data_IF_511757179120
#
_entry.id   IF_511757179120
#
_cell.length_a   1.000
_cell.length_b   1.000
_cell.length_c   1.000
_cell.angle_alpha   90.00
_cell.angle_beta   90.00
_cell.angle_gamma   90.00
#
_symmetry.space_group_name_H-M   'P 1'
#
loop_
_entity.id
_entity.type
_entity.pdbx_description
1 polymer ?
#
# COMPACT_ATOMS: atom_id res chain seq x y z
N UNK A 1 7.82 2.05 20.94
CA UNK A 1 6.85 2.02 20.35
C UNK A 1 5.93 2.61 20.67
N UNK A 2 5.52 3.88 19.36
CA UNK A 2 4.72 5.14 19.82
C UNK A 2 3.23 4.65 18.74
N UNK A 3 2.49 4.69 19.37
CA UNK A 3 1.01 4.33 18.74
C UNK A 3 0.59 5.86 18.57
N UNK A 4 0.00 6.32 17.45
CA UNK A 4 -0.65 7.51 17.28
C UNK A 4 -2.18 7.22 16.24
N UNK A 5 -2.72 7.97 16.65
CA UNK A 5 -4.45 7.78 15.79
C UNK A 5 -4.36 8.51 14.90
N UNK A 6 -4.04 8.46 13.22
CA UNK A 6 -3.87 8.61 12.40
C UNK A 6 -5.58 9.33 11.98
N UNK A 7 -6.22 10.40 11.94
CA UNK A 7 -7.70 10.52 11.29
C UNK A 7 -7.68 10.47 9.90
N UNK A 8 -8.29 9.54 9.76
CA UNK A 8 -8.13 9.23 8.10
C UNK A 8 -9.44 10.43 7.25
N UNK A 9 -9.16 11.21 6.83
CA UNK A 9 -10.10 12.32 5.89
C UNK A 9 -11.41 11.66 5.58
N UNK A 10 -11.55 10.83 5.52
CA UNK A 10 -13.13 10.14 5.05
C UNK A 10 -14.05 9.05 5.79
N UNK A 11 -14.32 9.91 7.03
CA UNK A 11 -15.52 9.23 8.03
C UNK A 11 -15.04 7.68 8.82
N UNK A 12 -14.09 7.40 8.22
CA UNK A 12 -13.54 6.67 8.91
C UNK A 12 -13.10 6.24 10.55
N UNK A 13 -13.04 5.41 11.38
CA UNK A 13 -12.78 5.48 12.75
C UNK A 13 -11.33 5.65 12.83
N UNK A 14 -11.04 6.64 13.35
CA UNK A 14 -9.34 6.74 13.71
C UNK A 14 -8.63 5.35 13.80
N UNK A 15 -7.45 5.09 13.17
CA UNK A 15 -6.48 3.89 13.29
C UNK A 15 -5.05 3.85 14.14
N UNK A 16 -4.89 3.20 14.88
CA UNK A 16 -4.22 3.20 15.60
C UNK A 16 -3.00 2.84 15.01
N UNK A 17 -2.18 3.43 14.31
CA UNK A 17 -0.27 3.16 13.92
C UNK A 17 0.52 2.45 14.73
N UNK A 18 1.06 1.87 14.30
CA UNK A 18 2.47 0.94 14.64
C UNK A 18 3.78 2.48 14.03
N UNK A 19 4.02 3.41 14.98
CA UNK A 19 5.31 4.14 14.38
C UNK A 19 6.38 3.87 13.98
N UNK A 20 7.09 3.80 13.01
CA UNK A 20 8.26 3.60 13.05
C UNK A 20 9.44 4.23 12.45
N UNK A 21 10.62 4.87 12.86
CA UNK A 21 11.46 5.95 12.02
C UNK A 21 12.74 4.89 11.33
N UNK A 22 12.57 5.22 10.17
CA UNK A 22 13.74 3.73 9.35
C UNK A 22 14.61 5.26 8.82
N UNK A 23 16.29 5.50 9.64
CA UNK A 23 17.20 6.27 9.60
C UNK A 23 17.88 6.35 7.89
N UNK A 24 17.61 5.01 7.62
CA UNK A 24 18.69 4.66 6.66
C UNK A 24 17.61 4.02 5.18
N UNK A 25 17.82 4.31 4.25
CA UNK A 25 16.75 2.97 3.19
C UNK A 25 17.56 1.24 3.38
N UNK A 26 16.54 0.80 3.59
CA UNK A 26 17.05 -0.98 3.34
C UNK A 26 16.58 -1.44 5.05
N UNK A 27 16.66 -0.15 6.18
CA UNK A 27 17.01 -0.86 7.23
C UNK A 27 14.96 -1.45 7.98
N UNK A 28 14.36 -1.04 7.39
CA UNK A 28 13.18 -1.72 8.22
C UNK A 28 13.00 -2.78 8.88
N UNK A 29 13.49 -3.69 8.58
CA UNK A 29 13.65 -5.17 9.18
C UNK A 29 14.30 -4.87 10.43
N UNK A 30 15.44 -4.36 10.36
CA UNK A 30 16.36 -4.22 11.43
C UNK A 30 15.49 -3.15 12.85
N UNK A 31 14.48 -2.14 12.05
CA UNK A 31 14.08 -1.07 12.96
C UNK A 31 12.63 -2.47 13.99
N UNK A 32 12.50 -2.81 12.54
CA UNK A 32 11.20 -3.69 13.20
C UNK A 32 11.41 -5.00 14.38
N UNK A 33 12.60 -5.44 13.94
CA UNK A 33 13.54 -6.42 15.08
C UNK A 33 13.72 -5.96 16.32
N UNK A 34 14.19 -5.01 16.37
CA UNK A 34 14.37 -3.87 17.81
C UNK A 34 13.47 -3.73 18.08
N UNK A 35 12.42 -3.62 17.78
CA UNK A 35 11.02 -3.10 18.67
C UNK A 35 10.03 -4.55 19.63
N UNK A 36 10.85 -5.87 19.49
CA UNK A 36 10.23 -6.91 20.14
C UNK A 36 8.82 -6.71 19.67
N UNK A 37 8.01 -6.90 18.61
CA UNK A 37 7.10 -6.93 18.15
C UNK A 37 7.04 -7.98 17.22
N UNK A 38 5.70 -8.77 16.86
CA UNK A 38 5.36 -10.03 16.25
C UNK A 38 4.61 -9.06 15.00
N UNK A 39 5.64 -9.12 14.20
CA UNK A 39 5.14 -8.11 12.66
C UNK A 39 3.78 -8.83 12.23
N UNK A 40 4.13 -9.94 12.36
CA UNK A 40 2.96 -10.93 11.31
C UNK A 40 1.38 -10.82 12.26
N UNK A 41 1.56 -9.85 13.61
CA UNK A 41 0.35 -9.01 14.15
C UNK A 41 0.07 -7.27 13.77
N UNK A 42 1.18 -6.85 13.16
CA UNK A 42 0.97 -5.29 12.23
C UNK A 42 -0.35 -5.63 11.59
N UNK A 43 -1.32 -4.79 12.05
CA UNK A 43 -2.05 -4.53 10.67
C UNK A 43 -2.14 -3.07 10.58
N UNK A 44 -1.82 -1.41 10.92
CA UNK A 44 -1.74 -0.45 10.53
C UNK A 44 -0.27 0.17 10.71
N UNK A 45 0.56 0.12 9.62
CA UNK A 45 2.05 0.63 10.03
C UNK A 45 2.00 1.91 9.48
N UNK A 46 2.62 3.22 10.07
CA UNK A 46 3.08 4.07 9.81
C UNK A 46 4.62 4.70 9.57
N UNK A 47 5.30 4.56 8.83
CA UNK A 47 6.86 4.61 7.97
C UNK A 47 7.43 6.42 7.89
N UNK A 48 8.21 6.83 9.07
CA UNK A 48 8.58 8.07 8.56
C UNK A 48 10.48 7.60 7.97
N UNK A 49 10.89 8.80 7.60
CA UNK A 49 12.22 8.82 7.33
C UNK A 49 12.33 7.65 5.73
N UNK A 50 13.68 7.20 6.00
CA UNK A 50 14.07 6.55 3.95
C UNK A 50 13.87 5.13 3.39
N UNK A 51 13.15 5.05 2.42
CA UNK A 51 12.95 3.77 2.24
C UNK A 51 13.47 3.12 0.90
N UNK A 52 13.73 2.03 0.55
CA UNK A 52 13.96 1.80 -1.01
C UNK A 52 13.48 0.53 -0.96
N UNK A 53 13.37 -0.56 -2.25
CA UNK A 53 12.44 -1.50 -2.92
C UNK A 53 12.57 -2.63 -1.51
N UNK A 54 13.68 -2.94 -1.01
CA UNK A 54 13.64 -4.02 -0.29
C UNK A 54 13.11 -3.91 0.78
N UNK A 55 12.83 -2.38 1.60
CA UNK A 55 11.90 -2.25 2.87
C UNK A 55 9.94 -2.71 2.41
N UNK A 56 9.76 -2.46 1.11
CA UNK A 56 8.61 -2.69 0.82
C UNK A 56 8.63 -4.53 0.66
N UNK A 57 9.49 -4.67 0.18
CA UNK A 57 9.38 -6.63 -0.07
C UNK A 57 9.56 -7.26 0.88
N UNK A 58 10.36 -6.42 2.06
CA UNK A 58 10.26 -6.92 3.57
C UNK A 58 8.47 -6.87 4.14
N UNK A 59 7.88 -5.73 3.89
CA UNK A 59 6.11 -5.41 4.44
C UNK A 59 5.89 -6.46 3.74
N UNK A 60 6.01 -6.80 2.42
CA UNK A 60 4.83 -7.92 1.40
C UNK A 60 5.07 -9.12 1.88
N UNK A 61 6.45 -10.16 2.37
CA UNK A 61 6.65 -11.11 2.72
C UNK A 61 6.30 -11.21 4.35
N UNK A 62 6.52 -10.39 5.02
CA UNK A 62 6.89 -10.38 6.64
C UNK A 62 4.78 -9.86 7.13
N UNK A 63 4.68 -8.68 6.66
CA UNK A 63 3.29 -8.42 7.36
C UNK A 63 1.92 -8.57 6.25
N UNK A 64 1.52 -9.89 6.07
CA UNK A 64 0.87 -10.19 5.07
C UNK A 64 -0.96 -9.53 5.03
N UNK A 65 -1.10 -9.09 6.23
CA UNK A 65 -2.49 -8.86 7.01
C UNK A 65 -2.20 -7.66 7.08
N UNK A 66 -1.46 -6.78 6.28
CA UNK A 66 -1.73 -5.31 6.76
C UNK A 66 -3.19 -4.95 6.16
N UNK A 67 -3.67 -3.99 7.17
CA UNK A 67 -4.48 -3.42 6.38
C UNK A 67 -4.16 -1.81 6.17
N UNK A 68 -3.41 -1.16 6.81
CA UNK A 68 -3.21 0.46 6.31
C UNK A 68 -1.81 0.60 6.36
N UNK A 69 -1.15 1.31 5.73
CA UNK A 69 0.36 1.98 5.34
C UNK A 69 -0.09 3.36 5.18
N UNK A 70 0.70 4.04 6.16
CA UNK A 70 1.08 5.38 6.23
C UNK A 70 2.29 5.62 5.90
N UNK A 71 2.72 6.57 4.31
CA UNK A 71 4.31 6.75 4.13
C UNK A 71 4.20 8.13 4.14
N UNK A 72 3.36 9.28 4.30
CA UNK A 72 3.24 10.31 3.91
C UNK A 72 4.28 11.01 4.35
N UNK A 73 5.67 10.74 5.76
CA UNK A 73 6.98 11.46 5.91
C UNK A 73 7.44 10.42 5.43
N UNK A 74 7.48 9.59 4.84
CA UNK A 74 8.54 8.74 4.30
C UNK A 74 9.09 9.03 3.20
N UNK A 75 10.31 8.98 2.73
CA UNK A 75 10.73 9.24 0.90
C UNK A 75 11.86 7.87 0.81
N UNK A 76 11.23 7.64 -0.56
CA UNK A 76 12.08 6.88 -1.31
C UNK A 76 13.15 7.66 -1.93
N UNK A 77 14.04 6.49 -2.22
CA UNK A 77 15.96 7.37 -2.70
C UNK A 77 15.14 7.63 -4.06
N UNK A 78 14.67 7.17 -4.83
CA UNK A 78 14.40 7.72 -6.33
C UNK A 78 13.17 8.35 -6.44
N UNK A 79 12.21 8.55 -5.67
CA UNK A 79 10.99 9.00 -5.30
C UNK A 79 10.07 8.28 -6.32
N UNK A 80 10.43 6.95 -6.14
CA UNK A 80 9.61 6.03 -6.78
C UNK A 80 9.14 5.35 -5.51
N UNK A 81 7.34 4.70 -6.24
CA UNK A 81 7.16 3.44 -5.70
C UNK A 81 7.76 2.19 -6.35
N UNK A 82 8.39 1.35 -6.06
CA UNK A 82 9.00 0.38 -6.54
C UNK A 82 7.93 -1.06 -7.43
N UNK A 83 8.56 -1.50 -8.19
CA UNK A 83 7.43 -2.73 -8.90
C UNK A 83 7.40 -3.66 -8.19
N UNK A 84 5.65 -3.90 -7.74
CA UNK A 84 5.33 -5.15 -7.24
C UNK A 84 5.49 -4.74 -5.64
N UNK A 85 5.86 -3.42 -5.54
CA UNK A 85 6.34 -3.39 -4.22
C UNK A 85 5.58 -3.89 -2.45
N UNK A 86 4.03 -3.26 -3.51
CA UNK A 86 2.85 -3.98 -2.21
C UNK A 86 1.89 -4.64 -2.59
N UNK A 87 2.35 -5.25 -4.09
CA UNK A 87 1.60 -6.39 -4.63
C UNK A 87 1.01 -7.69 -3.70
N UNK A 88 0.03 -7.96 -4.04
CA UNK A 88 -0.98 -9.02 -3.34
C UNK A 88 -0.96 -9.07 -1.89
N UNK A 89 -1.44 -7.78 -1.53
CA UNK A 89 -1.51 -7.62 0.20
C UNK A 89 -2.85 -7.38 -0.03
N UNK A 90 -3.75 -8.99 0.08
CA UNK A 90 -5.28 -8.94 0.11
C UNK A 90 -5.90 -8.05 1.02
N UNK A 91 -5.28 -7.26 2.40
CA UNK A 91 -5.82 -6.88 3.64
C UNK A 91 -5.54 -5.23 3.36
N UNK A 92 -5.13 -4.74 2.40
CA UNK A 92 -4.49 -3.54 2.21
C UNK A 92 -5.67 -2.94 1.94
N UNK A 93 -6.27 -2.25 2.79
CA UNK A 93 -7.75 -1.43 2.39
C UNK A 93 -7.38 0.26 2.40
N UNK A 94 -6.11 0.47 2.76
CA UNK A 94 -5.93 2.18 3.07
C UNK A 94 -4.45 2.41 3.31
N UNK A 95 -3.71 3.31 2.22
CA UNK A 95 -2.32 3.57 1.69
C UNK A 95 -2.06 4.89 1.62
N UNK A 96 -1.67 5.39 2.31
CA UNK A 96 -1.07 7.09 2.74
C UNK A 96 0.00 7.24 1.76
N UNK A 97 0.12 8.13 0.49
CA UNK A 97 1.22 8.06 -0.49
C UNK A 97 2.33 9.19 0.44
N UNK A 98 3.35 8.62 0.02
CA UNK A 98 4.33 9.59 0.27
C UNK A 98 4.05 11.28 -0.59
N UNK A 99 4.72 12.07 0.46
CA UNK A 99 4.88 13.27 0.16
C UNK A 99 5.42 14.04 -1.12
N UNK A 100 6.42 13.19 -1.39
CA UNK A 100 6.99 13.39 -2.22
C UNK A 100 7.01 12.31 -3.33
N UNK A 101 6.21 12.26 -4.37
CA UNK A 101 6.19 10.61 -5.22
C UNK A 101 6.13 11.21 -6.80
N UNK A 102 6.84 10.46 -7.36
CA UNK A 102 7.19 10.94 -8.61
C UNK A 102 6.68 9.94 -9.87
N UNK A 103 6.81 8.72 -9.26
CA UNK A 103 6.60 7.44 -10.26
C UNK A 103 6.09 6.33 -9.19
N UNK A 104 4.81 5.61 -9.84
CA UNK A 104 4.08 4.49 -9.66
C UNK A 104 4.39 3.51 -10.09
N UNK A 105 5.58 2.62 -9.36
CA UNK A 105 6.35 1.41 -10.49
C UNK A 105 4.78 0.53 -10.86
N UNK A 106 5.34 -0.87 -12.03
CA UNK A 106 4.33 -2.11 -12.38
C UNK A 106 4.02 -2.66 -11.31
N UNK A 107 2.66 -2.15 -11.37
CA UNK A 107 1.95 -3.48 -10.33
C UNK A 107 2.44 -3.30 -8.91
N UNK A 108 2.39 -1.92 -8.77
CA UNK A 108 2.72 -1.53 -7.25
C UNK A 108 2.13 -1.93 -6.87
N UNK A 109 0.43 -1.70 -6.88
CA UNK A 109 -0.63 -2.11 -5.44
C UNK A 109 -1.79 -3.74 -6.53
N UNK A 110 -0.78 -4.38 -7.24
CA UNK A 110 -1.35 -4.81 -7.73
C UNK A 110 -2.45 -6.07 -7.10
N UNK A 111 -3.62 -6.76 -6.68
CA UNK A 111 -4.33 -7.29 -6.12
C UNK A 111 -4.00 -6.89 -4.82
N UNK A 112 -4.26 -5.81 -4.61
CA UNK A 112 -4.90 -5.38 -3.30
C UNK A 112 -6.08 -4.91 -3.17
N UNK A 113 -6.74 -4.47 -2.03
CA UNK A 113 -8.19 -4.34 -1.74
C UNK A 113 -8.31 -2.78 -0.96
N UNK A 114 -7.33 -1.72 -1.78
CA UNK A 114 -7.77 -0.23 -1.85
C UNK A 114 -8.93 0.23 -1.77
N UNK A 115 -9.95 0.61 -0.95
CA UNK A 115 -11.14 1.04 -0.50
C UNK A 115 -11.01 2.51 -0.21
N UNK A 116 -12.54 3.20 -0.96
CA UNK A 116 -12.42 4.15 -0.97
C UNK A 116 -11.70 5.36 -1.64
N UNK A 117 -11.75 6.71 -1.82
CA UNK A 117 -11.08 7.53 -2.23
C UNK A 117 -9.74 7.23 -2.73
N UNK A 118 -9.25 7.11 -4.15
CA UNK A 118 -7.67 7.04 -4.47
C UNK A 118 -7.54 8.30 -5.07
N UNK A 119 -6.62 9.05 -4.46
CA UNK A 119 -6.03 10.41 -4.49
C UNK A 119 -4.44 9.94 -4.76
N UNK A 120 -3.80 10.29 -5.88
CA UNK A 120 -2.70 10.50 -6.60
C UNK A 120 -2.04 11.82 -5.68
N UNK A 121 -1.04 11.51 -5.08
CA UNK A 121 -0.82 13.28 -5.41
C UNK A 121 -0.08 13.80 -5.86
N UNK A 122 -0.40 14.90 -6.15
CA UNK A 122 0.90 15.87 -6.86
C UNK A 122 1.93 15.73 -6.41
N UNK A 123 2.70 15.89 -7.99
CA UNK A 123 4.12 15.48 -8.44
C UNK A 123 4.14 14.09 -8.35
N UNK A 124 3.36 13.31 -8.60
CA UNK A 124 3.23 12.17 -9.93
C UNK A 124 3.21 12.49 -11.41
N UNK A 125 4.17 11.52 -12.11
CA UNK A 125 4.11 11.93 -13.08
C UNK A 125 3.90 10.90 -14.28
N UNK A 126 4.19 9.53 -13.71
CA UNK A 126 4.28 8.78 -14.19
C UNK A 126 3.49 7.43 -13.16
N UNK A 127 2.25 6.79 -14.05
CA UNK A 127 2.13 5.62 -13.57
C UNK A 127 1.95 4.14 -14.09
N UNK A 128 3.17 3.77 -14.01
CA UNK A 128 3.18 2.11 -14.83
C UNK A 128 2.17 0.97 -14.68
N UNK A 129 2.03 0.28 -16.00
CA UNK A 129 1.24 -0.37 -16.17
C UNK A 129 0.74 -1.65 -15.20
N UNK A 130 -0.39 -1.89 -14.73
CA UNK A 130 -0.95 -2.36 -13.83
C UNK A 130 -0.58 -2.62 -12.54
N UNK A 131 -0.61 -0.82 -11.92
CA UNK A 131 -0.11 -0.51 -11.07
C UNK A 131 -1.53 -0.59 -9.82
N UNK A 132 -2.36 -0.80 -10.55
CA UNK A 132 -3.69 -0.83 -9.32
C UNK A 132 -4.14 -2.00 -10.05
N UNK A 133 -4.29 -2.79 -10.60
CA UNK A 133 -4.70 -3.93 -11.28
C UNK A 133 -5.12 -4.96 -10.60
N UNK A 134 -6.84 -5.19 -10.69
CA UNK A 134 -7.86 -6.15 -9.52
C UNK A 134 -7.00 -7.53 -10.44
N UNK A 135 -6.59 -8.55 -9.59
CA UNK A 135 -5.96 -9.78 -9.91
C UNK A 135 -7.34 -10.38 -10.70
N UNK A 136 -7.00 -11.02 -11.73
CA UNK A 136 -7.60 -11.96 -12.20
C UNK A 136 -8.10 -13.16 -11.41
N UNK A 137 -9.20 -13.55 -10.77
CA UNK A 137 -9.19 -14.42 -10.03
C UNK A 137 -9.78 -15.38 -11.29
N UNK A 138 -8.63 -16.30 -11.77
CA UNK A 138 -8.58 -17.22 -12.33
C UNK A 138 -10.29 -18.04 -12.19
N UNK A 139 -11.11 -18.56 -12.92
CA UNK A 139 -11.70 -19.21 -13.17
C UNK A 139 -11.35 -20.55 -13.13
N UNK A 140 -11.36 -20.93 -11.50
CA UNK A 140 -11.17 -22.72 -11.54
C UNK A 140 -10.46 -22.98 -10.16
N UNK A 141 -9.57 -22.43 -9.09
CA UNK A 141 -8.86 -22.78 -8.11
C UNK A 141 -9.04 -22.01 -7.15
N UNK A 142 -10.29 -22.58 -6.13
CA UNK A 142 -10.64 -22.57 -4.79
C UNK A 142 -9.54 -22.41 -4.08
N UNK A 143 -8.82 -21.17 -3.48
CA UNK A 143 -8.13 -21.17 -2.88
C UNK A 143 -8.41 -21.74 -1.11
N UNK A 144 -8.50 -22.27 -0.51
CA UNK A 144 -9.10 -23.11 1.19
C UNK A 144 -8.98 -22.45 2.01
N UNK A 145 -8.35 -20.65 2.02
CA UNK A 145 -7.94 -20.17 3.51
C UNK A 145 -8.77 -18.77 2.97
N UNK A 146 -9.46 -18.65 2.72
CA UNK A 146 -10.96 -17.08 2.58
C UNK A 146 -11.89 -17.83 2.27
N UNK A 147 -12.28 -17.63 3.90
CA UNK A 147 -13.57 -18.47 3.67
C UNK A 147 -15.18 -18.17 3.01
N UNK A 148 -15.63 -18.65 2.94
CA UNK A 148 -16.48 -18.42 2.08
C UNK A 148 -17.41 -17.61 2.23
N UNK A 149 -16.87 -16.47 1.98
CA UNK A 149 -18.41 -15.18 1.58
C UNK A 149 -19.15 -15.68 0.37
N UNK A 150 -20.29 -16.51 1.20
CA UNK A 150 -21.26 -16.56 0.50
C UNK A 150 -21.63 -15.27 -0.05
N UNK A 151 -22.00 -15.12 -1.83
CA UNK A 151 -22.15 -13.92 -2.61
C UNK A 151 -21.36 -13.45 -3.09
N UNK A 152 -20.06 -13.92 -4.00
CA UNK A 152 -19.56 -13.74 -4.92
C UNK A 152 -19.20 -12.58 -5.34
N UNK A 153 -19.31 -11.25 -4.76
CA UNK A 153 -18.38 -10.03 -4.86
C UNK A 153 -17.85 -9.48 -3.84
N UNK A 154 -16.44 -9.86 -4.47
CA UNK A 154 -15.72 -8.92 -3.73
C UNK A 154 -15.74 -7.86 -5.10
N UNK A 155 -16.17 -7.17 -4.88
CA UNK A 155 -16.74 -5.88 -5.80
C UNK A 155 -15.12 -5.30 -5.21
N UNK A 156 -14.23 -5.49 -6.00
CA UNK A 156 -13.09 -4.90 -5.69
C UNK A 156 -12.84 -3.47 -6.45
N UNK A 157 -14.27 -2.71 -6.88
CA UNK A 157 -14.67 -1.18 -6.94
C UNK A 157 -13.94 -0.36 -5.81
N UNK A 158 -13.02 0.37 -6.51
CA UNK A 158 -12.61 1.78 -5.95
C UNK A 158 -14.18 2.61 -5.83
N UNK A 159 -14.85 2.19 -4.47
CA UNK A 159 -16.22 3.14 -4.05
C UNK A 159 -16.32 4.15 -4.33
N UNK A 160 -15.24 5.41 -4.67
CA UNK A 160 -14.75 6.33 -4.34
C UNK A 160 -14.49 7.38 -5.65
N UNK A 161 -13.79 8.36 -5.23
CA UNK A 161 -13.26 9.21 -6.64
C UNK A 161 -11.94 8.77 -6.74
N UNK A 162 -11.70 8.57 -8.31
CA UNK A 162 -10.38 8.29 -8.39
C UNK A 162 -10.12 9.53 -9.11
N UNK A 163 -8.58 10.62 -7.75
CA UNK A 163 -8.42 11.97 -8.37
C UNK A 163 -6.84 11.76 -8.75
N UNK A 164 -6.54 12.23 -10.37
CA UNK A 164 -5.37 12.00 -10.50
C UNK A 164 -4.85 13.71 -10.83
N UNK A 165 -3.66 13.81 -10.26
CA UNK A 165 -3.18 15.18 -9.95
C UNK A 165 -2.13 15.54 -11.53
N UNK A 166 -2.67 17.31 -11.18
CA UNK A 166 -2.37 18.16 -12.83
C UNK A 166 -0.73 17.58 -13.35
N UNK A 167 0.04 17.04 -12.53
CA UNK A 167 1.27 16.68 -12.92
C UNK A 167 1.69 15.41 -14.11
N UNK A 168 0.37 14.57 -14.23
CA UNK A 168 0.70 13.32 -14.50
C UNK A 168 0.72 13.58 -16.00
N UNK A 169 1.55 12.86 -16.46
CA UNK A 169 2.27 12.03 -18.00
C UNK A 169 2.11 11.33 -18.64
N UNK A 170 1.78 10.07 -17.75
CA UNK A 170 1.67 8.92 -18.31
C UNK A 170 1.26 7.79 -17.48
N UNK A 171 0.28 7.49 -17.88
CA UNK A 171 -1.13 5.99 -17.57
C UNK A 171 -0.28 4.71 -18.51
N UNK A 172 -0.20 3.61 -17.68
CA UNK A 172 0.15 2.34 -18.04
C UNK A 172 -0.44 1.44 -18.50
N UNK A 173 -0.46 1.16 -19.56
CA UNK A 173 -1.62 -0.50 -20.07
C UNK A 173 -2.30 -1.06 -18.49
N UNK A 174 -3.72 -0.96 -18.58
CA UNK A 174 -4.24 -1.84 -17.59
C UNK A 174 -4.06 -1.05 -16.05
N UNK A 175 -3.64 0.45 -16.15
CA UNK A 175 -3.04 0.69 -14.46
C UNK A 175 -4.04 0.60 -13.38
N UNK A 176 -5.54 0.65 -13.71
CA UNK A 176 -6.37 1.08 -12.74
C UNK A 176 -7.74 -0.81 -13.40
N UNK A 177 -6.87 -1.50 -14.26
CA UNK A 177 -8.32 -2.50 -14.49
C UNK A 177 -8.49 -3.77 -13.08
#
# INVERSE_FOLDING_TARGET
TIWENDILSHGGRAKEYLIVHVPEAGMLQEVLESLDVDVSQISNLKITGQLMDEDCYYIRRNIRYIEAINLYEARFIDDRLPDNGFAALPCLTTFVFPKILKVIGPSAFKECALLGDLIIPEGVTHIHYNAFALGSRGSGESDPGIGDLENGLIDNNLYGALVLPSTLEYIGESAFR
#
